data_IF_361099661358
#
_entry.id   IF_361099661358
#
_cell.length_a   1.000
_cell.length_b   1.000
_cell.length_c   1.000
_cell.angle_alpha   90.00
_cell.angle_beta   90.00
_cell.angle_gamma   90.00
#
_symmetry.space_group_name_H-M   'P 1'
#
loop_
_entity.id
_entity.type
_entity.pdbx_description
1 polymer ?
#
# COMPACT_ATOMS: atom_id res chain seq x y z
N UNK A 1 -25.64 16.21 -0.72
CA UNK A 1 -25.51 15.69 -2.20
C UNK A 1 -24.02 14.93 -2.60
N UNK A 2 -23.65 14.11 -2.90
CA UNK A 2 -22.15 13.60 -3.32
C UNK A 2 -21.28 14.61 -3.80
N UNK A 3 -20.01 14.57 -3.52
CA UNK A 3 -18.87 15.18 -4.32
C UNK A 3 -18.63 15.09 -5.62
N UNK A 4 -18.30 15.29 -6.65
CA UNK A 4 -18.35 15.11 -7.91
C UNK A 4 -17.17 14.30 -8.15
N UNK A 5 -16.66 12.95 -9.06
CA UNK A 5 -16.03 12.04 -8.68
C UNK A 5 -14.89 13.33 -9.64
N UNK A 6 -14.86 14.17 -10.44
CA UNK A 6 -13.95 14.64 -10.87
C UNK A 6 -13.18 15.23 -9.98
N UNK A 7 -13.91 16.11 -9.06
CA UNK A 7 -13.89 16.73 -7.71
C UNK A 7 -12.61 15.84 -6.78
N UNK A 8 -13.22 14.78 -6.59
CA UNK A 8 -13.07 13.59 -5.84
C UNK A 8 -11.32 13.22 -6.12
N UNK A 9 -11.29 12.78 -7.85
CA UNK A 9 -9.65 12.69 -8.41
C UNK A 9 -8.55 13.87 -8.45
N UNK A 10 -8.94 14.69 -8.47
CA UNK A 10 -8.21 15.63 -8.39
C UNK A 10 -8.07 16.22 -7.20
N UNK A 11 -8.56 16.26 -6.05
CA UNK A 11 -8.09 16.34 -4.41
C UNK A 11 -7.18 15.00 -4.31
N UNK A 12 -7.41 13.65 -4.71
CA UNK A 12 -6.70 12.98 -4.30
C UNK A 12 -5.27 12.82 -5.33
N UNK A 13 -5.42 13.65 -6.72
CA UNK A 13 -4.08 13.85 -7.52
C UNK A 13 -2.77 14.72 -6.71
N UNK A 14 -3.58 15.42 -6.06
CA UNK A 14 -2.74 16.67 -5.53
C UNK A 14 -1.43 16.33 -3.83
N UNK A 15 -2.47 14.62 -3.37
CA UNK A 15 -1.91 14.19 -1.99
C UNK A 15 -1.11 13.47 -2.46
N UNK A 16 -1.12 12.05 -3.70
CA UNK A 16 -0.98 11.31 -4.23
C UNK A 16 0.08 11.05 -5.40
N UNK A 17 -0.03 12.38 -5.95
CA UNK A 17 0.08 12.61 -7.66
C UNK A 17 -0.49 12.10 -8.48
N UNK A 18 -0.10 12.03 -10.06
CA UNK A 18 -0.75 11.27 -10.44
C UNK A 18 -0.89 9.80 -10.27
N UNK A 19 -1.95 9.00 -11.09
CA UNK A 19 -2.36 7.78 -10.74
C UNK A 19 -1.59 6.48 -11.45
N UNK A 20 -1.17 7.45 -12.98
CA UNK A 20 -0.33 6.45 -13.93
C UNK A 20 0.87 6.24 -13.20
N UNK A 21 1.82 7.32 -12.30
CA UNK A 21 3.14 6.91 -11.67
C UNK A 21 3.04 6.47 -10.35
N UNK A 22 1.63 6.84 -9.92
CA UNK A 22 1.70 5.81 -8.46
C UNK A 22 1.39 4.17 -8.69
N UNK A 23 0.99 3.86 -10.10
CA UNK A 23 0.69 2.58 -10.32
C UNK A 23 1.83 1.99 -10.75
N UNK A 24 2.45 2.73 -11.30
CA UNK A 24 4.11 2.06 -12.44
C UNK A 24 4.85 2.31 -10.94
N UNK A 25 4.54 2.63 -9.69
CA UNK A 25 5.76 2.47 -8.58
C UNK A 25 5.23 1.77 -8.20
N UNK A 26 4.26 1.23 -7.72
CA UNK A 26 3.65 0.23 -6.89
C UNK A 26 3.55 -1.10 -7.65
N UNK A 27 3.66 -1.03 -8.89
CA UNK A 27 3.69 -2.64 -9.49
C UNK A 27 4.85 -2.79 -9.79
N UNK A 28 6.34 -2.11 -9.93
CA UNK A 28 7.19 -2.20 -9.52
C UNK A 28 7.89 -2.86 -8.43
N UNK A 29 7.17 -2.26 -6.96
CA UNK A 29 7.74 -3.02 -5.65
C UNK A 29 7.04 -3.65 -5.53
N UNK A 30 5.58 -4.79 -6.03
CA UNK A 30 4.77 -5.54 -6.14
C UNK A 30 5.23 -6.74 -6.42
N UNK A 31 6.10 -6.74 -8.02
CA UNK A 31 6.68 -7.53 -8.49
C UNK A 31 7.75 -7.92 -7.78
N UNK A 32 8.83 -6.71 -7.75
CA UNK A 32 10.02 -6.91 -7.06
C UNK A 32 9.92 -8.39 -5.59
N UNK A 33 9.16 -7.85 -4.60
CA UNK A 33 9.03 -8.78 -3.55
C UNK A 33 8.45 -10.19 -3.75
N UNK A 34 7.61 -9.97 -4.22
CA UNK A 34 6.82 -11.69 -4.95
C UNK A 34 8.46 -12.24 -6.03
N UNK A 35 8.55 -11.83 -6.81
CA UNK A 35 10.05 -12.13 -7.18
C UNK A 35 11.06 -12.63 -6.29
N UNK A 36 11.42 -11.93 -5.34
CA UNK A 36 12.37 -11.95 -4.08
C UNK A 36 11.89 -13.40 -3.68
N UNK A 37 10.66 -13.33 -3.07
CA UNK A 37 9.92 -14.64 -2.21
C UNK A 37 10.06 -15.60 -3.05
N UNK A 38 9.82 -15.39 -4.42
CA UNK A 38 9.69 -17.25 -5.29
C UNK A 38 11.23 -17.63 -5.23
N UNK A 39 12.16 -16.14 -5.43
CA UNK A 39 13.59 -16.92 -5.82
C UNK A 39 14.34 -17.21 -4.25
N UNK A 40 13.94 -17.21 -3.06
CA UNK A 40 13.87 -17.91 -2.05
C UNK A 40 13.20 -18.84 -1.69
N UNK A 41 12.52 -19.63 -2.57
CA UNK A 41 11.68 -20.85 -2.04
C UNK A 41 10.60 -20.10 -1.08
N UNK A 42 10.64 -19.06 -0.45
CA UNK A 42 9.63 -18.66 0.39
C UNK A 42 8.30 -18.58 0.10
N UNK A 43 7.11 -18.67 0.68
CA UNK A 43 5.85 -18.35 0.94
C UNK A 43 5.09 -17.60 2.08
N UNK A 44 4.15 -16.78 1.29
CA UNK A 44 3.43 -16.10 2.99
C UNK A 44 1.93 -16.81 2.48
N UNK A 45 0.90 -16.54 3.79
CA UNK A 45 -0.26 -16.83 3.86
C UNK A 45 -1.11 -15.41 3.10
N UNK A 46 -2.07 -15.70 3.04
CA UNK A 46 -2.86 -14.71 2.13
C UNK A 46 -3.37 -13.29 3.20
N UNK A 47 -2.68 -13.12 4.11
CA UNK A 47 -3.01 -11.97 4.80
C UNK A 47 -1.85 -11.16 4.17
N UNK A 48 -0.77 -12.10 4.94
CA UNK A 48 0.88 -11.59 4.34
C UNK A 48 0.94 -10.91 3.45
N UNK A 49 0.26 -11.46 2.03
CA UNK A 49 0.32 -10.71 0.45
C UNK A 49 -0.49 -9.44 0.90
N UNK A 50 -1.70 -9.65 1.31
CA UNK A 50 -2.59 -8.58 1.10
C UNK A 50 -1.87 -7.33 1.83
N UNK A 51 -1.65 -7.34 3.63
CA UNK A 51 -0.53 -6.61 3.77
C UNK A 51 0.22 -6.01 2.88
N UNK A 52 0.87 -6.66 2.90
CA UNK A 52 3.01 -6.46 1.54
C UNK A 52 2.12 -5.82 0.66
N UNK A 53 1.23 -6.00 0.22
CA UNK A 53 0.64 -5.12 -1.59
C UNK A 53 -0.08 -4.19 -0.94
N UNK A 54 -0.77 -3.42 0.09
CA UNK A 54 -1.27 -2.61 0.44
C UNK A 54 -0.15 -1.78 0.89
N UNK A 55 0.50 -2.41 1.90
CA UNK A 55 2.13 -1.28 2.21
C UNK A 55 2.44 -0.82 0.87
N UNK A 56 2.85 -2.00 -0.14
CA UNK A 56 3.06 -1.41 -1.41
C UNK A 56 2.79 -0.20 -2.05
N UNK A 57 1.36 -0.17 -1.66
CA UNK A 57 0.62 0.84 -2.72
C UNK A 57 0.62 2.19 -1.51
N UNK A 58 0.73 1.76 -0.24
CA UNK A 58 1.09 3.28 0.55
C UNK A 58 2.00 4.05 0.36
N UNK A 59 3.13 3.27 0.32
CA UNK A 59 4.67 3.55 -0.14
C UNK A 59 4.84 4.17 -1.43
N UNK A 60 4.00 3.69 -2.68
CA UNK A 60 3.92 4.35 -3.87
C UNK A 60 3.32 5.93 -3.57
N UNK A 61 2.16 5.87 -3.01
CA UNK A 61 1.19 7.65 -2.47
C UNK A 61 2.23 8.12 -1.62
N UNK A 62 3.47 7.84 -1.14
CA UNK A 62 4.83 8.78 -0.33
C UNK A 62 5.50 8.85 -1.46
N UNK A 63 5.92 7.89 -2.27
CA UNK A 63 7.50 8.39 -3.17
C UNK A 63 6.65 9.34 -4.34
N UNK A 64 5.18 8.95 -5.06
CA UNK A 64 4.89 9.63 -5.93
C UNK A 64 3.98 10.95 -5.76
N UNK A 65 3.58 11.17 -4.26
CA UNK A 65 2.83 12.55 -3.97
C UNK A 65 3.18 13.31 -2.71
N UNK A 66 2.78 13.19 -1.74
CA UNK A 66 3.05 14.31 -0.40
C UNK A 66 3.73 12.99 0.61
N UNK A 67 5.07 13.01 0.47
CA UNK A 67 5.13 12.20 1.83
C UNK A 67 4.92 13.07 3.57
N UNK A 68 5.06 13.82 3.22
CA UNK A 68 4.44 14.15 4.65
C UNK A 68 2.66 14.18 4.73
N UNK A 69 1.94 13.47 3.83
CA UNK A 69 0.62 13.16 4.77
C UNK A 69 0.75 12.09 5.39
N UNK A 70 0.57 12.17 6.60
CA UNK A 70 0.43 10.88 7.82
C UNK A 70 -0.48 9.97 7.69
N UNK A 71 -1.68 10.32 7.13
CA UNK A 71 -2.45 8.56 6.75
C UNK A 71 -1.62 7.64 6.04
N UNK A 72 -0.78 8.21 5.42
CA UNK A 72 -0.17 7.14 4.30
C UNK A 72 0.48 6.28 5.18
N UNK A 73 1.27 6.59 6.19
CA UNK A 73 2.18 6.62 7.49
C UNK A 73 1.36 5.69 8.08
N UNK A 74 0.40 5.91 8.50
CA UNK A 74 -0.43 5.42 9.76
C UNK A 74 -1.13 4.00 9.16
N UNK A 75 -1.47 4.15 7.76
CA UNK A 75 -2.64 2.62 7.00
C UNK A 75 -1.00 1.79 7.10
N UNK A 76 0.33 2.11 6.72
CA UNK A 76 1.48 1.43 6.80
C UNK A 76 1.27 0.68 7.91
N UNK A 77 1.47 1.21 9.37
CA UNK A 77 1.59 0.63 10.23
C UNK A 77 0.23 0.05 10.77
N UNK A 78 -0.91 -0.03 10.51
CA UNK A 78 -2.25 -0.42 10.67
C UNK A 78 -2.08 -1.88 9.86
N UNK A 79 -1.92 -1.66 8.74
CA UNK A 79 -1.47 -3.38 8.11
C UNK A 79 -0.39 -4.31 8.48
N UNK A 80 0.04 -3.38 8.82
CA UNK A 80 1.65 -4.27 9.47
C UNK A 80 0.88 -4.50 10.80
N UNK A 81 0.39 -4.09 11.47
CA UNK A 81 0.16 -4.38 13.10
C UNK A 81 -0.71 -5.75 12.95
N UNK A 82 -1.96 -5.52 11.77
CA UNK A 82 -3.12 -6.43 11.42
C UNK A 82 -2.24 -7.81 11.46
N UNK A 83 -0.95 -8.20 10.64
CA UNK A 83 -0.43 -9.10 10.84
C UNK A 83 0.42 -9.64 11.84
N UNK A 84 0.74 -9.39 12.59
CA UNK A 84 1.46 -9.16 13.72
C UNK A 84 0.60 -10.01 14.82
N UNK A 85 -0.62 -9.02 15.12
CA UNK A 85 -1.48 -9.64 15.89
C UNK A 85 -1.86 -10.96 15.93
N UNK A 86 -2.18 -11.38 14.60
CA UNK A 86 -2.86 -12.76 13.74
C UNK A 86 -1.45 -13.82 14.26
N UNK A 87 -0.30 -13.49 13.68
CA UNK A 87 1.01 -14.31 14.10
C UNK A 87 1.43 -14.68 15.57
N UNK A 88 0.69 -13.27 16.67
CA UNK A 88 0.46 -13.78 17.90
C UNK A 88 -0.59 -13.71 18.37
N UNK A 89 -1.46 -14.94 17.37
CA UNK A 89 -3.05 -15.27 18.21
C UNK A 89 -4.45 -14.62 18.27
N UNK A 90 -3.96 -13.35 17.81
CA UNK A 90 -5.74 -12.25 17.93
C UNK A 90 -5.68 -11.96 16.59
N UNK A 91 -6.70 -12.56 16.38
CA UNK A 91 -7.95 -12.73 14.89
C UNK A 91 -8.40 -10.88 15.21
N UNK A 92 -8.43 -10.07 14.18
CA UNK A 92 -9.59 -8.99 14.16
C UNK A 92 -10.57 -9.06 12.67
#
# INVERSE_FOLDING_TARGET
MTQDLTETLTERGMRYGAFVGHAEVTQHLKAYYRHELAKRGKNMDPDQFEAMDMIMHKIGRIVNGDPDYADSWVDIAGYAKLVADRLDGVVR
#
